data_IF_488676856195
#
_entry.id   IF_488676856195
#
_cell.length_a   1.000
_cell.length_b   1.000
_cell.length_c   1.000
_cell.angle_alpha   90.00
_cell.angle_beta   90.00
_cell.angle_gamma   90.00
#
_symmetry.space_group_name_H-M   'P 1'
#
loop_
_entity.id
_entity.type
_entity.pdbx_description
1 polymer ?
#
# COMPACT_ATOMS: atom_id res chain seq x y z
N UNK A 1 -29.33 -8.77 10.91
CA UNK A 1 -29.49 -7.38 11.38
C UNK A 1 -28.75 -6.88 10.58
N UNK A 2 -28.99 -6.19 9.46
CA UNK A 2 -28.27 -5.25 8.99
C UNK A 2 -28.21 -3.91 9.44
N UNK A 3 -27.14 -4.06 10.48
CA UNK A 3 -26.23 -2.26 11.07
C UNK A 3 -26.11 -2.00 9.65
N UNK A 4 -26.65 -0.50 9.52
CA UNK A 4 -26.12 0.42 8.13
C UNK A 4 -24.69 0.77 8.64
N UNK A 5 -23.78 -0.09 7.87
CA UNK A 5 -22.23 0.85 8.11
C UNK A 5 -21.86 1.58 7.26
N UNK A 6 -21.99 2.82 7.48
CA UNK A 6 -21.63 4.09 7.13
C UNK A 6 -19.97 4.34 6.81
N UNK A 7 -19.53 3.98 5.57
CA UNK A 7 -18.17 3.91 5.24
C UNK A 7 -17.36 5.20 5.54
N UNK A 8 -16.11 5.50 6.16
CA UNK A 8 -15.79 6.21 6.44
C UNK A 8 -14.17 6.52 5.75
N UNK A 9 -14.23 5.52 5.57
CA UNK A 9 -12.43 5.24 4.68
C UNK A 9 -12.79 4.51 3.16
N UNK A 10 -12.11 4.68 2.35
CA UNK A 10 -12.24 3.64 1.17
C UNK A 10 -11.62 2.40 1.80
N UNK A 11 -11.96 1.01 1.02
CA UNK A 11 -11.45 -0.27 1.52
C UNK A 11 -10.08 -0.56 1.15
N UNK A 12 -9.43 -0.28 1.97
CA UNK A 12 -7.79 -0.70 1.82
C UNK A 12 -7.04 -1.94 2.21
N UNK A 13 -6.53 -2.08 0.90
CA UNK A 13 -5.76 -3.63 0.72
C UNK A 13 -4.80 -3.87 2.18
N UNK A 14 -4.53 -4.76 2.49
CA UNK A 14 -3.60 -5.58 3.31
C UNK A 14 -2.18 -5.75 2.77
N UNK A 15 -1.15 -5.80 2.64
CA UNK A 15 -0.27 -6.29 2.13
C UNK A 15 0.63 -7.43 2.30
N UNK A 16 0.32 -7.82 0.90
CA UNK A 16 0.91 -9.68 1.03
C UNK A 16 -0.71 -10.57 1.15
N UNK A 17 -2.18 -9.78 1.26
CA UNK A 17 -2.81 -10.74 1.79
C UNK A 17 -3.92 -10.41 0.28
N UNK A 18 -5.07 -10.58 -0.32
CA UNK A 18 -6.21 -10.62 -0.58
C UNK A 18 -7.33 -9.84 -0.03
N UNK A 19 -7.04 -9.73 1.68
CA UNK A 19 -7.77 -8.50 1.84
C UNK A 19 -7.80 -7.41 2.09
N UNK A 20 -9.28 -5.96 2.57
CA UNK A 20 -9.16 -5.31 2.44
C UNK A 20 -9.56 -5.11 3.86
N UNK A 21 -9.48 -3.55 4.41
CA UNK A 21 -10.08 -3.63 6.09
C UNK A 21 -11.04 -1.91 5.35
N UNK A 22 -11.69 -2.29 6.53
CA UNK A 22 -12.42 -0.56 6.42
C UNK A 22 -12.89 -0.07 7.34
N UNK A 23 -12.80 1.00 7.99
CA UNK A 23 -13.15 1.81 8.82
C UNK A 23 -14.10 2.49 8.89
N UNK A 24 -15.52 2.58 9.62
CA UNK A 24 -16.41 3.45 9.39
C UNK A 24 -17.57 3.76 11.09
N UNK A 25 -18.87 3.89 10.57
CA UNK A 25 -19.35 3.96 12.10
C UNK A 25 -20.76 3.40 11.85
N UNK A 26 -21.32 2.45 12.59
CA UNK A 26 -22.90 2.31 12.52
C UNK A 26 -23.16 2.75 13.86
N UNK A 27 -24.55 3.37 13.21
CA UNK A 27 -24.71 4.82 14.43
C UNK A 27 -23.82 5.65 14.54
N UNK A 28 -23.76 5.54 16.06
CA UNK A 28 -22.95 6.62 16.88
C UNK A 28 -21.60 5.60 16.74
N UNK A 29 -21.44 4.61 16.91
CA UNK A 29 -20.10 3.86 17.49
C UNK A 29 -19.18 3.34 15.92
N UNK A 30 -17.86 3.61 16.36
CA UNK A 30 -17.17 2.99 15.66
C UNK A 30 -17.08 0.87 15.27
N UNK A 31 -17.35 0.78 14.38
CA UNK A 31 -16.93 0.13 13.35
C UNK A 31 -15.93 -0.11 12.38
N UNK A 32 -15.34 -1.44 12.62
CA UNK A 32 -14.79 -2.07 11.53
C UNK A 32 -14.60 -2.96 10.83
N UNK A 33 -14.85 -3.46 9.28
CA UNK A 33 -14.79 -4.27 8.40
C UNK A 33 -13.85 -4.91 8.03
N UNK A 34 -14.19 -5.98 7.55
CA UNK A 34 -12.93 -7.01 6.98
C UNK A 34 -13.66 -8.04 5.75
N UNK A 35 -13.31 -7.40 4.50
CA UNK A 35 -13.75 -8.03 3.44
C UNK A 35 -12.45 -8.43 2.56
N UNK A 36 -13.01 -9.45 1.90
CA UNK A 36 -12.27 -9.92 0.69
C UNK A 36 -12.91 -10.10 -0.69
N UNK A 37 -12.37 -9.17 -1.49
CA UNK A 37 -13.04 -9.12 -2.88
C UNK A 37 -13.95 -8.61 -2.72
N UNK A 38 -15.48 -8.88 -2.95
CA UNK A 38 -17.24 -8.25 -3.13
C UNK A 38 -17.84 -8.67 -1.80
N UNK A 39 -16.87 -9.83 -1.15
CA UNK A 39 -17.48 -10.52 0.01
C UNK A 39 -16.85 -9.86 1.24
N UNK A 40 -17.94 -9.79 2.63
CA UNK A 40 -17.35 -9.00 3.69
C UNK A 40 -17.36 -10.44 4.81
N UNK A 41 -16.30 -10.29 5.40
CA UNK A 41 -16.57 -12.00 6.09
C UNK A 41 -16.60 -11.72 7.42
N UNK A 42 -15.92 -10.68 7.82
CA UNK A 42 -16.48 -10.16 9.58
C UNK A 42 -16.61 -8.58 9.69
N UNK A 43 -17.25 -8.09 10.84
CA UNK A 43 -17.00 -6.86 11.14
C UNK A 43 -17.33 -6.88 12.81
N UNK A 44 -16.79 -6.01 13.15
CA UNK A 44 -16.87 -5.51 14.55
C UNK A 44 -16.69 -4.50 15.06
N UNK A 45 -18.02 -3.74 16.20
CA UNK A 45 -18.47 -2.44 16.76
C UNK A 45 -17.54 -3.10 17.89
N UNK A 46 -17.06 -1.60 18.15
CA UNK A 46 -16.25 -1.20 19.34
C UNK A 46 -17.13 -0.57 20.24
N UNK A 47 -17.78 -0.98 21.15
CA UNK A 47 -18.58 -0.12 22.16
C UNK A 47 -17.82 0.98 22.98
N UNK A 48 -16.42 0.42 23.38
CA UNK A 48 -15.69 0.79 24.29
C UNK A 48 -15.48 2.59 23.83
N UNK A 49 -15.29 3.00 22.95
CA UNK A 49 -15.26 4.21 22.06
C UNK A 49 -16.63 4.76 21.55
N UNK A 50 -17.45 5.01 22.66
CA UNK A 50 -18.27 6.00 22.50
C UNK A 50 -17.94 7.59 22.54
N UNK A 51 -17.10 7.81 21.29
CA UNK A 51 -16.39 9.52 21.37
C UNK A 51 -16.76 9.44 19.60
N UNK A 52 -16.00 11.06 19.92
CA UNK A 52 -15.51 11.31 18.05
C UNK A 52 -14.21 10.58 17.86
N UNK A 53 -13.78 9.86 18.55
CA UNK A 53 -12.01 9.70 18.22
C UNK A 53 -12.28 7.95 17.83
N UNK A 54 -11.39 7.65 16.62
CA UNK A 54 -11.84 6.17 16.15
C UNK A 54 -10.57 5.09 17.40
N UNK A 55 -11.13 4.12 17.06
CA UNK A 55 -10.54 3.34 18.43
C UNK A 55 -8.86 3.16 18.27
N UNK A 56 -8.47 2.51 19.37
CA UNK A 56 -6.82 2.54 19.32
C UNK A 56 -6.37 1.59 18.21
N UNK A 57 -5.30 1.72 17.31
CA UNK A 57 -5.24 1.31 16.33
C UNK A 57 -4.24 -0.24 16.66
N UNK A 58 -4.17 -0.64 17.95
CA UNK A 58 -3.44 -1.93 18.43
C UNK A 58 -4.51 -2.30 18.75
N UNK A 59 -5.95 -2.24 19.17
CA UNK A 59 -7.28 -3.12 19.13
C UNK A 59 -7.93 -3.15 17.44
N UNK A 60 -7.55 -2.45 16.47
CA UNK A 60 -7.84 -2.76 15.27
C UNK A 60 -7.01 -3.72 14.81
N UNK A 61 -5.87 -3.37 14.79
CA UNK A 61 -4.48 -4.30 14.56
C UNK A 61 -4.90 -6.10 14.70
N UNK A 62 -5.38 -6.03 16.24
CA UNK A 62 -5.55 -6.97 17.23
C UNK A 62 -6.51 -7.61 16.26
N UNK A 63 -7.67 -7.57 16.66
CA UNK A 63 -8.72 -7.81 16.35
C UNK A 63 -8.99 -8.37 14.89
N UNK A 64 -8.03 -7.53 13.51
CA UNK A 64 -7.64 -7.81 12.38
C UNK A 64 -6.79 -9.48 12.22
N UNK A 65 -6.05 -9.30 13.13
CA UNK A 65 -4.80 -10.77 13.10
C UNK A 65 -5.96 -11.44 13.36
N UNK A 66 -7.02 -11.31 14.49
CA UNK A 66 -7.70 -12.74 15.21
C UNK A 66 -8.76 -13.06 14.08
N UNK A 67 -9.32 -12.22 13.34
CA UNK A 67 -10.04 -12.74 12.23
C UNK A 67 -9.49 -13.12 10.96
N UNK A 68 -8.61 -12.81 10.62
CA UNK A 68 -7.80 -13.47 9.18
C UNK A 68 -6.93 -14.76 9.93
N UNK A 69 -7.43 -15.90 8.82
CA UNK A 69 -7.06 -17.18 9.16
C UNK A 69 -5.93 -17.83 7.83
N UNK A 70 -4.42 -16.48 9.00
CA UNK A 70 -3.58 -16.49 7.63
C UNK A 70 -2.77 -16.55 8.71
N UNK A 71 -1.86 -18.04 8.59
CA UNK A 71 -0.91 -17.99 9.68
C UNK A 71 0.26 -16.87 8.58
N UNK A 72 1.08 -16.55 9.55
CA UNK A 72 2.50 -15.82 9.12
C UNK A 72 2.21 -13.75 8.62
N UNK A 73 0.96 -13.92 8.85
CA UNK A 73 1.25 -12.36 8.53
C UNK A 73 1.89 -11.10 9.13
N UNK A 74 2.51 -10.25 8.47
CA UNK A 74 3.26 -9.62 8.98
C UNK A 74 2.35 -8.39 9.72
N UNK A 75 1.96 -8.34 11.48
CA UNK A 75 1.63 -7.41 12.01
C UNK A 75 1.49 -5.95 11.90
N UNK A 76 2.67 -5.27 11.40
CA UNK A 76 3.33 -4.11 10.40
C UNK A 76 2.96 -3.82 9.66
N UNK A 77 2.48 -4.55 8.56
CA UNK A 77 2.10 -4.27 7.21
C UNK A 77 0.49 -3.94 8.00
N UNK A 78 -0.21 -4.32 8.73
CA UNK A 78 -1.55 -4.05 9.08
C UNK A 78 -1.65 -3.01 9.43
N UNK A 79 -0.61 -2.82 10.71
CA UNK A 79 -0.20 -1.37 11.50
C UNK A 79 -0.08 -0.59 10.54
N UNK A 80 0.40 -0.17 9.41
CA UNK A 80 0.23 0.51 8.23
C UNK A 80 -0.84 0.75 8.01
N UNK A 81 -1.30 -0.05 6.88
CA UNK A 81 -2.94 -0.16 6.34
C UNK A 81 -3.94 0.51 7.45
N UNK A 82 -3.90 0.06 8.94
CA UNK A 82 -5.00 0.74 10.21
C UNK A 82 -3.91 2.38 10.68
N UNK A 83 -3.01 2.54 10.18
CA UNK A 83 -2.82 3.85 10.40
C UNK A 83 -3.79 5.01 9.22
N UNK A 84 -3.69 4.53 8.19
CA UNK A 84 -3.76 4.99 6.64
C UNK A 84 -5.62 5.35 6.88
N UNK A 85 -6.11 4.36 7.09
CA UNK A 85 -7.50 4.11 7.20
C UNK A 85 -7.78 5.02 8.43
N UNK A 86 -7.42 4.89 9.38
CA UNK A 86 -7.65 5.75 10.70
C UNK A 86 -7.68 7.18 10.39
N UNK A 87 -6.27 7.78 9.86
CA UNK A 87 -5.95 9.14 9.10
C UNK A 87 -7.24 9.77 8.84
N UNK A 88 -7.39 8.82 7.19
CA UNK A 88 -8.52 9.11 6.59
C UNK A 88 -10.21 9.35 6.71
N UNK A 89 -9.97 8.10 7.63
CA UNK A 89 -11.76 8.53 8.80
C UNK A 89 -11.99 9.25 9.56
N UNK A 90 -10.74 9.77 10.35
CA UNK A 90 -11.11 11.14 10.90
C UNK A 90 -10.89 12.23 10.37
N UNK A 91 -10.05 12.45 8.93
CA UNK A 91 -10.39 13.54 8.07
C UNK A 91 -11.73 13.88 7.45
N UNK A 92 -12.49 12.32 7.37
CA UNK A 92 -13.70 12.17 6.55
C UNK A 92 -15.11 12.67 7.63
N UNK A 93 -14.93 11.94 8.43
CA UNK A 93 -15.89 12.06 10.23
C UNK A 93 -15.71 14.11 10.28
N UNK A 94 -14.99 14.59 10.16
CA UNK A 94 -14.47 15.99 10.40
C UNK A 94 -15.05 16.81 9.23
N UNK A 95 -14.88 16.33 8.22
CA UNK A 95 -15.50 17.04 6.94
C UNK A 95 -17.04 16.55 6.94
N UNK A 96 -18.07 15.65 7.59
CA UNK A 96 -19.39 14.87 7.82
C UNK A 96 -19.79 16.18 8.48
N UNK A 97 -19.12 16.38 9.57
CA UNK A 97 -19.39 17.30 10.75
C UNK A 97 -19.54 18.42 10.43
N UNK A 98 -18.63 19.20 9.68
CA UNK A 98 -18.46 20.54 9.08
C UNK A 98 -19.38 21.02 8.24
N UNK A 99 -19.87 20.09 7.04
CA UNK A 99 -20.80 20.13 6.11
C UNK A 99 -22.29 19.46 6.73
N UNK A 100 -22.93 19.98 7.91
CA UNK A 100 -24.45 19.35 8.02
C UNK A 100 -24.78 19.64 7.08
N UNK A 101 -25.37 17.78 6.94
CA UNK A 101 -26.22 17.84 5.45
C UNK A 101 -27.55 18.99 4.86
N UNK A 102 -27.26 19.46 3.53
CA UNK A 102 -27.68 19.92 2.58
C UNK A 102 -28.89 19.16 2.77
N UNK A 103 -30.15 18.92 2.84
CA UNK A 103 -31.46 18.06 2.63
C UNK A 103 -31.48 17.82 1.07
N UNK A 104 -30.94 16.69 0.86
CA UNK A 104 -31.57 16.54 -0.43
C UNK A 104 -32.90 15.95 -0.74
N UNK A 105 -34.27 17.39 -0.63
CA UNK A 105 -35.28 17.50 -1.36
C UNK A 105 -35.54 18.52 -2.45
N UNK A 106 -35.20 18.73 -3.22
CA UNK A 106 -34.75 19.57 -4.36
C UNK A 106 -33.73 19.15 -5.30
N UNK A 107 -34.00 17.70 -5.70
CA UNK A 107 -33.21 17.05 -7.07
C UNK A 107 -34.71 17.70 -7.91
N UNK A 108 -34.85 18.80 -8.09
CA UNK A 108 -35.73 19.46 -9.21
C UNK A 108 -35.19 18.94 -10.46
N UNK A 109 -35.94 17.19 -10.77
CA UNK A 109 -35.87 16.98 -12.49
C UNK A 109 -35.82 18.41 -13.70
N UNK A 110 -34.24 18.48 -13.87
CA UNK A 110 -33.92 18.87 -15.01
C UNK A 110 -33.80 17.90 -16.52
N UNK A 111 -35.24 17.27 -17.02
CA UNK A 111 -35.24 16.94 -17.86
C UNK A 111 -34.28 17.76 -19.16
N UNK A 112 -32.84 17.78 -19.50
CA UNK A 112 -32.16 18.24 -20.43
C UNK A 112 -32.31 17.08 -21.61
N UNK A 113 -32.93 17.84 -22.49
CA UNK A 113 -33.49 17.13 -23.43
C UNK A 113 -32.20 16.47 -24.44
N UNK A 114 -32.57 15.10 -24.98
CA UNK A 114 -31.94 14.70 -26.13
C UNK A 114 -31.09 15.91 -26.95
N UNK A 115 -30.06 15.44 -27.36
CA UNK A 115 -29.17 16.28 -28.33
C UNK A 115 -27.55 15.32 -29.13
N UNK A 116 -28.03 14.47 -30.12
CA UNK A 116 -27.28 13.81 -30.77
C UNK A 116 -26.19 13.52 -31.07
N UNK A 117 -25.97 11.98 -31.39
CA UNK A 117 -24.47 11.38 -31.31
C UNK A 117 -23.44 12.08 -32.35
N UNK A 118 -22.16 11.52 -32.43
CA UNK A 118 -20.74 11.27 -33.42
C UNK A 118 -19.96 12.30 -33.52
N UNK A 119 -18.98 12.37 -32.78
CA UNK A 119 -17.74 12.90 -34.13
C UNK A 119 -16.96 11.67 -33.37
N UNK A 120 -16.07 11.11 -34.73
CA UNK A 120 -15.12 10.10 -34.94
C UNK A 120 -13.68 10.39 -34.15
N UNK A 121 -13.08 9.37 -33.51
CA UNK A 121 -11.81 9.14 -33.50
C UNK A 121 -10.57 9.63 -34.65
N UNK A 122 -10.10 10.57 -34.76
CA UNK A 122 -9.18 11.04 -35.85
C UNK A 122 -7.49 10.33 -35.82
N UNK A 123 -7.64 9.72 -36.98
CA UNK A 123 -6.79 8.80 -37.39
C UNK A 123 -6.21 9.40 -39.04
N UNK A 124 -4.63 10.22 -38.77
CA UNK A 124 -3.56 10.17 -39.45
C UNK A 124 -4.28 11.50 -40.89
N UNK A 125 -3.23 12.05 -41.73
CA UNK A 125 -1.38 11.99 -41.91
C UNK A 125 -0.61 12.97 -42.65
N UNK A 126 0.73 12.17 -42.54
CA UNK A 126 1.85 12.98 -43.41
C UNK A 126 1.96 14.46 -43.23
N UNK A 127 2.97 15.34 -43.49
CA UNK A 127 4.58 14.11 -44.33
C UNK A 127 5.92 15.16 -43.50
N UNK A 128 6.61 14.72 -43.62
CA UNK A 128 7.77 14.13 -43.93
C UNK A 128 9.17 15.17 -43.85
N UNK A 129 10.38 15.23 -43.40
CA UNK A 129 11.58 15.47 -43.69
C UNK A 129 12.38 14.07 -43.86
N UNK A 130 13.19 13.99 -45.13
CA UNK A 130 13.49 12.65 -45.15
C UNK A 130 15.04 13.44 -45.72
N UNK A 131 16.20 13.17 -45.21
CA UNK A 131 17.56 13.30 -45.86
C UNK A 131 18.45 11.91 -45.26
N UNK A 132 18.67 11.27 -46.41
CA UNK A 132 20.44 10.75 -47.03
C UNK A 132 21.25 10.25 -46.18
N UNK A 133 21.41 8.74 -45.78
CA UNK A 133 22.50 8.01 -45.95
C UNK A 133 23.67 8.24 -45.73
N UNK A 134 24.21 7.38 -44.92
CA UNK A 134 25.13 6.15 -44.60
C UNK A 134 24.89 5.46 -43.55
N UNK A 135 24.85 4.28 -44.35
CA UNK A 135 24.63 2.58 -43.65
C UNK A 135 26.54 2.81 -43.29
N UNK A 136 26.49 2.09 -41.44
CA UNK A 136 27.35 1.55 -40.99
C UNK A 136 26.73 1.05 -39.47
N UNK A 137 26.88 -0.44 -39.75
CA UNK A 137 26.55 -1.41 -38.82
C UNK A 137 27.94 -0.96 -37.62
N UNK A 138 27.55 -0.30 -36.44
CA UNK A 138 28.59 -0.56 -35.50
C UNK A 138 27.71 -0.61 -34.29
N UNK A 139 28.17 -2.22 -33.42
CA UNK A 139 27.60 -2.63 -32.01
C UNK A 139 28.18 -1.45 -31.48
N UNK A 140 27.24 -0.97 -30.27
CA UNK A 140 27.43 -0.04 -29.54
C UNK A 140 28.02 -1.14 -27.92
N UNK A 141 28.95 -1.13 -28.05
CA UNK A 141 29.91 -1.77 -27.23
C UNK A 141 29.51 -0.24 -25.64
N UNK A 142 28.77 -0.77 -25.04
CA UNK A 142 28.72 -0.21 -23.27
C UNK A 142 29.75 0.32 -22.24
N UNK A 143 30.43 1.26 -23.00
CA UNK A 143 31.51 1.20 -21.88
C UNK A 143 30.89 1.46 -20.28
N UNK A 144 31.44 0.75 -19.76
CA UNK A 144 31.15 0.91 -18.15
C UNK A 144 31.96 2.00 -17.62
N UNK A 145 31.60 3.21 -17.35
CA UNK A 145 32.73 4.29 -16.91
C UNK A 145 33.54 3.66 -15.68
N UNK A 146 35.09 3.83 -15.75
CA UNK A 146 36.23 3.26 -14.80
C UNK A 146 35.62 4.19 -13.02
N UNK A 147 35.39 3.26 -12.26
CA UNK A 147 35.07 3.26 -10.92
C UNK A 147 36.98 4.03 -10.78
N UNK A 148 36.97 5.05 -10.00
CA UNK A 148 38.30 5.44 -9.76
C UNK A 148 38.55 4.82 -8.30
N UNK A 149 40.13 3.82 -8.62
CA UNK A 149 40.77 3.00 -7.66
C UNK A 149 41.08 3.85 -6.50
N UNK A 150 40.75 3.38 -5.66
CA UNK A 150 40.75 3.76 -3.78
C UNK A 150 42.22 2.89 -3.60
N UNK A 151 43.55 3.67 -3.05
CA UNK A 151 44.34 2.38 -1.94
C UNK A 151 44.56 1.04 -2.16
N UNK A 152 46.08 1.37 -3.01
CA UNK A 152 46.63 0.08 -2.23
C UNK A 152 46.36 -0.73 -0.67
N UNK A 153 46.20 -1.28 -0.44
CA UNK A 153 46.18 -1.91 1.33
C UNK A 153 47.17 -3.36 0.52
N UNK A 154 48.16 -4.02 0.21
CA UNK A 154 49.17 -5.06 0.95
C UNK A 154 47.88 -6.07 1.10
N UNK A 155 48.07 -7.41 0.45
CA UNK A 155 47.82 -8.56 1.29
C UNK A 155 48.60 -9.06 2.43
N UNK A 156 48.07 -8.55 3.18
CA UNK A 156 48.61 -9.46 4.65
C UNK A 156 47.77 -10.42 4.89
N UNK A 157 48.97 -11.23 5.03
CA UNK A 157 48.78 -13.03 5.29
C UNK A 157 47.14 -13.51 5.89
N UNK A 158 46.95 -14.16 5.01
CA UNK A 158 45.45 -15.21 5.22
C UNK A 158 45.87 -15.82 6.42
N UNK A 159 45.13 -15.24 7.22
CA UNK A 159 44.88 -16.30 8.19
C UNK A 159 43.42 -16.93 8.15
N UNK A 160 43.31 -18.55 7.65
CA UNK A 160 42.33 -19.17 7.74
C UNK A 160 41.59 -19.57 8.20
N UNK A 161 40.06 -18.78 7.79
CA UNK A 161 38.74 -18.55 8.62
C UNK A 161 38.52 -19.51 9.06
N UNK A 162 38.08 -19.75 10.20
CA UNK A 162 37.57 -21.35 10.87
C UNK A 162 36.15 -21.14 10.60
N UNK A 163 35.95 -22.46 9.43
CA UNK A 163 34.69 -22.87 9.08
C UNK A 163 34.04 -23.58 10.29
N UNK A 164 32.24 -22.85 10.21
CA UNK A 164 31.67 -23.10 10.97
C UNK A 164 31.07 -24.44 10.93
N UNK A 165 31.19 -25.72 12.16
CA UNK A 165 31.12 -26.76 11.50
C UNK A 165 29.86 -27.28 11.94
N UNK A 166 28.93 -26.04 12.18
CA UNK A 166 27.36 -26.26 12.20
C UNK A 166 26.36 -25.88 10.70
N UNK A 167 27.38 -25.00 10.23
CA UNK A 167 26.81 -24.36 8.80
C UNK A 167 27.63 -24.47 7.99
N UNK A 168 29.01 -24.43 7.99
CA UNK A 168 30.06 -24.72 6.63
C UNK A 168 30.25 -23.32 6.32
N UNK A 169 29.73 -22.20 7.01
CA UNK A 169 29.60 -20.67 6.18
C UNK A 169 31.06 -20.14 7.19
N UNK A 170 32.24 -19.47 5.96
CA UNK A 170 33.30 -19.06 6.98
C UNK A 170 33.21 -17.75 7.54
N UNK A 171 33.09 -17.72 8.70
CA UNK A 171 33.00 -16.43 9.79
C UNK A 171 34.33 -15.85 9.60
N UNK A 172 34.56 -14.64 9.64
CA UNK A 172 35.32 -13.79 9.74
C UNK A 172 35.02 -13.35 11.54
N UNK A 173 33.98 -13.24 12.47
CA UNK A 173 34.07 -12.27 13.53
C UNK A 173 32.87 -13.59 14.16
N UNK A 174 32.95 -13.12 15.94
CA UNK A 174 32.36 -14.05 16.56
C UNK A 174 31.06 -13.26 16.72
N UNK A 175 30.00 -14.03 16.64
CA UNK A 175 28.48 -13.56 16.47
C UNK A 175 28.15 -12.94 17.74
N UNK A 176 28.73 -13.89 19.22
CA UNK A 176 28.57 -13.21 20.47
C UNK A 176 29.55 -12.10 21.02
N UNK A 177 30.53 -12.05 20.48
CA UNK A 177 31.13 -10.51 21.02
C UNK A 177 31.65 -9.80 20.27
N UNK A 178 31.88 -10.00 18.36
CA UNK A 178 32.35 -9.38 17.56
C UNK A 178 33.66 -9.17 17.16
N UNK A 179 34.59 -10.00 18.20
CA UNK A 179 35.86 -9.83 18.23
C UNK A 179 36.21 -10.68 16.47
N UNK A 180 36.62 -10.45 16.08
CA UNK A 180 37.82 -11.43 14.97
C UNK A 180 38.40 -12.91 15.44
N UNK A 181 38.13 -14.12 14.92
CA UNK A 181 38.44 -15.49 14.89
C UNK A 181 39.62 -15.66 14.61
#
# INVERSE_FOLDING_TARGET
MSNDFIPLSAPLGIPGSSYMVQLGKVGSTWAVRLAKGNDVLDSKVFHDNTGDDPPNANNLVAWIISALPIPNLNPYQIAKSVGFIRQESIRRNEEMKRKPAVPMKDVKEVELTKAPIEKKPSTSPGWVQEDNTAEQKKAAHRILPSIPGSGSSTPSAISKGTACQSCGTEIRFCPYCGKPL
#
